data_IF_075516422704
#
_entry.id   IF_075516422704
#
_cell.length_a   1.000
_cell.length_b   1.000
_cell.length_c   1.000
_cell.angle_alpha   90.00
_cell.angle_beta   90.00
_cell.angle_gamma   90.00
#
_symmetry.space_group_name_H-M   'P 1'
#
loop_
_entity.id
_entity.type
_entity.pdbx_description
1 polymer ?
#
# COMPACT_ATOMS: atom_id res chain seq x y z
N UNK A 1 5.90 9.55 1.47
CA UNK A 1 7.18 8.83 0.88
C UNK A 1 8.93 8.45 0.88
N UNK A 2 8.85 8.96 2.22
CA UNK A 2 10.24 8.04 3.04
C UNK A 2 10.35 6.79 2.81
N UNK A 3 9.27 6.16 3.20
CA UNK A 3 9.04 4.90 3.50
C UNK A 3 9.31 4.13 2.14
N UNK A 4 8.79 4.10 1.03
CA UNK A 4 8.70 3.66 -0.01
C UNK A 4 10.09 3.15 -0.33
N UNK A 5 10.71 4.48 -0.19
CA UNK A 5 12.17 4.61 -0.54
C UNK A 5 13.00 3.39 -0.44
N UNK A 6 12.71 3.37 1.42
CA UNK A 6 13.72 2.40 2.11
C UNK A 6 13.26 0.70 1.50
N UNK A 7 12.03 0.57 1.43
CA UNK A 7 11.51 -1.04 0.89
C UNK A 7 12.17 -1.53 -0.58
N UNK A 8 12.16 -0.10 -1.83
CA UNK A 8 12.77 -0.23 -3.00
C UNK A 8 14.41 -0.42 -2.82
N UNK A 9 15.11 0.51 -1.91
CA UNK A 9 16.62 0.18 -1.91
C UNK A 9 16.61 -1.23 -1.22
N UNK A 10 16.20 -1.58 -0.05
CA UNK A 10 16.35 -3.17 0.37
C UNK A 10 15.73 -4.28 -0.83
N UNK A 11 14.66 -3.89 -1.32
CA UNK A 11 14.33 -4.99 -2.41
C UNK A 11 15.03 -4.97 -3.45
N UNK A 12 15.63 -4.24 -3.88
CA UNK A 12 16.67 -4.03 -4.71
C UNK A 12 18.18 -4.79 -4.58
N UNK A 13 18.55 -4.64 -3.25
CA UNK A 13 19.63 -4.86 -2.90
C UNK A 13 19.60 -6.89 -2.43
N UNK A 14 17.87 -7.36 -2.16
CA UNK A 14 17.94 -8.68 -2.47
C UNK A 14 17.95 -9.27 -3.46
N UNK A 15 17.40 -8.23 -4.52
CA UNK A 15 17.48 -9.32 -5.75
C UNK A 15 19.06 -9.11 -5.87
N UNK A 16 19.81 -8.17 -6.15
CA UNK A 16 21.22 -8.32 -6.52
C UNK A 16 22.16 -9.15 -5.97
N UNK A 17 21.74 -9.76 -4.53
CA UNK A 17 22.53 -10.60 -3.66
C UNK A 17 22.29 -11.65 -4.15
N UNK A 18 21.36 -12.46 -4.96
CA UNK A 18 21.55 -13.42 -5.82
C UNK A 18 22.30 -13.98 -7.05
N UNK A 19 22.67 -12.76 -7.71
CA UNK A 19 23.49 -12.82 -9.05
C UNK A 19 24.70 -13.01 -8.81
N UNK A 20 25.66 -13.90 -9.63
CA UNK A 20 27.06 -14.41 -9.56
C UNK A 20 27.70 -13.78 -10.99
N UNK A 21 26.96 -12.71 -11.59
CA UNK A 21 27.53 -12.59 -12.78
C UNK A 21 27.22 -10.92 -13.08
N UNK A 22 27.61 -9.95 -13.44
CA UNK A 22 27.07 -8.97 -14.08
C UNK A 22 26.05 -9.22 -15.44
N UNK A 23 26.29 -10.37 -16.19
CA UNK A 23 25.22 -10.40 -16.87
C UNK A 23 23.53 -11.18 -16.59
N UNK A 24 23.43 -11.10 -15.23
CA UNK A 24 22.03 -11.72 -14.20
C UNK A 24 21.46 -10.57 -13.98
N UNK A 25 22.29 -9.27 -13.74
CA UNK A 25 21.73 -7.89 -13.60
C UNK A 25 19.84 -7.47 -14.36
N UNK A 26 19.96 -7.78 -15.71
CA UNK A 26 18.79 -8.02 -16.52
C UNK A 26 17.43 -8.75 -14.94
N UNK A 27 17.82 -10.10 -15.26
CA UNK A 27 16.83 -10.95 -14.52
C UNK A 27 16.58 -10.55 -13.13
N UNK A 28 17.97 -9.95 -12.45
CA UNK A 28 17.64 -9.05 -11.19
C UNK A 28 16.77 -8.23 -11.27
N UNK A 29 17.02 -6.85 -12.07
CA UNK A 29 16.45 -5.93 -12.08
C UNK A 29 14.63 -6.24 -12.49
N UNK A 30 14.52 -7.08 -13.53
CA UNK A 30 13.01 -7.76 -13.63
C UNK A 30 12.41 -8.50 -12.19
N UNK A 31 13.47 -9.24 -11.69
CA UNK A 31 12.26 -9.62 -10.48
C UNK A 31 12.35 -8.27 -9.26
N UNK A 32 12.89 -7.80 -9.32
CA UNK A 32 12.68 -6.59 -8.26
C UNK A 32 11.76 -5.75 -9.25
N UNK A 33 11.00 -5.59 -10.15
CA UNK A 33 10.13 -4.70 -10.70
C UNK A 33 8.61 -5.31 -10.57
N UNK A 34 8.56 -7.12 -10.66
CA UNK A 34 7.76 -7.76 -10.70
C UNK A 34 7.30 -7.73 -8.92
N UNK A 35 7.86 -7.02 -8.08
CA UNK A 35 7.15 -7.46 -6.59
C UNK A 35 7.21 -5.90 -6.82
N UNK A 36 7.95 -4.85 -6.84
CA UNK A 36 7.89 -3.97 -6.42
C UNK A 36 6.83 -2.73 -6.88
N UNK A 37 6.64 -2.74 -8.32
CA UNK A 37 6.24 -1.83 -9.37
C UNK A 37 4.58 -2.09 -8.67
N UNK A 38 4.05 -2.85 -8.43
CA UNK A 38 2.56 -3.46 -8.26
C UNK A 38 2.35 -2.90 -6.78
N UNK A 39 2.97 -3.01 -5.75
CA UNK A 39 3.09 -2.35 -4.52
C UNK A 39 3.02 -0.49 -4.53
N UNK A 40 3.94 -0.32 -5.26
CA UNK A 40 3.90 1.47 -5.50
C UNK A 40 3.20 1.56 -6.31
N UNK A 41 2.39 1.47 -7.44
CA UNK A 41 1.34 1.69 -7.80
C UNK A 41 -0.32 1.82 -7.12
N UNK A 42 -0.29 0.46 -6.45
CA UNK A 42 -1.35 0.50 -5.10
C UNK A 42 -1.62 1.68 -4.52
N UNK A 43 0.09 1.77 -3.58
CA UNK A 43 0.08 2.99 -2.87
C UNK A 43 0.15 4.19 -3.30
N UNK A 44 -0.08 4.39 -4.12
CA UNK A 44 0.08 6.09 -5.49
C UNK A 44 -1.65 5.98 -5.61
N UNK A 45 -1.99 4.75 -5.95
CA UNK A 45 -3.47 4.98 -6.32
C UNK A 45 -4.42 5.09 -4.91
N UNK A 46 -4.24 4.37 -3.89
CA UNK A 46 -4.86 4.85 -2.24
C UNK A 46 -4.77 6.07 -2.27
N UNK A 47 -3.50 7.30 -2.44
CA UNK A 47 -2.89 8.04 -1.78
C UNK A 47 -4.08 9.11 -2.47
N UNK A 48 -4.51 8.55 -4.34
CA UNK A 48 -4.59 9.82 -5.34
C UNK A 48 -6.20 9.17 -4.79
N UNK A 49 -6.94 8.34 -4.33
CA UNK A 49 -8.49 8.39 -3.79
C UNK A 49 -8.30 8.98 -2.68
N UNK A 50 -7.80 8.72 -1.72
CA UNK A 50 -7.85 9.54 -0.50
C UNK A 50 -8.24 10.76 -0.47
N UNK A 51 -6.86 11.37 -1.72
CA UNK A 51 -6.76 12.48 -2.00
C UNK A 51 -8.58 13.24 -2.02
N UNK A 52 -9.51 12.46 -3.53
CA UNK A 52 -10.71 12.41 -3.49
C UNK A 52 -11.49 12.71 -2.10
N UNK A 53 -11.22 11.62 -1.20
CA UNK A 53 -12.42 11.48 0.36
C UNK A 53 -11.89 13.04 0.60
N UNK A 54 -11.07 13.31 1.52
CA UNK A 54 -10.67 14.40 2.12
C UNK A 54 -11.09 16.01 1.26
N UNK A 55 -10.83 15.90 -0.03
CA UNK A 55 -11.70 17.31 -1.06
C UNK A 55 -12.71 17.20 -1.56
N UNK A 56 -13.73 17.11 -0.88
CA UNK A 56 -15.19 16.45 -1.31
C UNK A 56 -15.50 18.28 -1.26
N UNK A 57 -16.17 18.49 -2.27
CA UNK A 57 -16.93 19.91 -2.00
C UNK A 57 -17.51 20.51 -1.18
N UNK A 58 -17.15 21.10 -0.49
CA UNK A 58 -18.28 22.01 0.39
C UNK A 58 -19.79 22.51 0.26
N UNK A 59 -19.92 21.52 1.16
CA UNK A 59 -21.64 21.05 1.08
C UNK A 59 -22.13 19.94 2.02
N UNK A 60 -23.21 19.56 2.34
CA UNK A 60 -23.80 18.51 2.69
C UNK A 60 -22.58 17.03 3.05
N UNK A 61 -22.02 16.74 2.24
CA UNK A 61 -20.91 15.63 1.88
C UNK A 61 -19.89 15.72 2.97
N UNK A 62 -19.73 16.98 3.05
CA UNK A 62 -18.13 17.27 4.03
C UNK A 62 -18.38 17.67 5.36
N UNK A 63 -19.69 17.34 5.87
CA UNK A 63 -20.51 17.34 7.09
C UNK A 63 -20.79 16.29 7.51
N UNK A 64 -20.88 15.54 6.65
CA UNK A 64 -21.76 13.85 6.80
C UNK A 64 -20.02 13.03 6.75
N UNK A 65 -19.07 13.47 5.96
CA UNK A 65 -17.58 13.07 6.13
C UNK A 65 -17.05 13.44 7.73
N UNK A 66 -17.03 14.65 7.81
CA UNK A 66 -16.69 14.83 9.18
C UNK A 66 -17.11 14.39 10.43
N UNK A 67 -18.32 14.23 10.52
CA UNK A 67 -19.31 13.37 11.49
C UNK A 67 -18.68 11.87 11.74
N UNK A 68 -18.35 11.30 9.81
CA UNK A 68 -17.90 9.93 10.41
C UNK A 68 -16.39 9.76 10.80
N UNK A 69 -15.52 11.07 10.59
CA UNK A 69 -14.27 11.15 11.40
C UNK A 69 -14.49 11.94 12.75
N UNK A 70 -15.24 11.86 13.67
CA UNK A 70 -15.69 12.10 14.66
C UNK A 70 -14.67 11.75 15.93
N UNK A 71 -14.83 10.71 15.75
CA UNK A 71 -14.11 9.36 16.85
C UNK A 71 -12.76 9.86 16.84
N UNK A 72 -12.40 9.61 15.24
CA UNK A 72 -10.91 9.83 15.05
C UNK A 72 -10.57 10.97 15.57
N UNK A 73 -11.15 12.05 15.24
CA UNK A 73 -10.27 13.52 16.15
C UNK A 73 -10.49 13.55 17.44
N UNK A 74 -11.05 13.02 17.91
CA UNK A 74 -11.34 13.06 19.40
C UNK A 74 -10.13 12.00 20.15
N UNK A 75 -9.58 10.95 19.44
CA UNK A 75 -8.60 10.34 19.58
C UNK A 75 -9.38 8.59 20.14
N UNK A 76 -10.31 8.17 19.72
CA UNK A 76 -11.17 7.34 19.83
C UNK A 76 -11.48 6.20 18.71
N UNK A 77 -10.98 4.92 19.63
CA UNK A 77 -11.07 4.12 18.62
C UNK A 77 -12.00 3.66 17.67
N UNK A 78 -11.59 3.54 16.64
CA UNK A 78 -12.87 2.93 15.18
C UNK A 78 -12.64 2.13 14.93
N UNK A 79 -13.73 1.50 14.27
CA UNK A 79 -13.29 0.14 13.88
C UNK A 79 -13.07 0.24 12.35
N UNK A 80 -13.72 1.24 11.47
CA UNK A 80 -13.50 1.92 10.67
C UNK A 80 -13.56 3.55 10.50
N UNK A 81 -12.62 4.37 9.58
CA UNK A 81 -12.41 5.68 9.14
C UNK A 81 -12.88 6.06 7.56
N UNK A 82 -13.26 7.20 7.16
CA UNK A 82 -13.05 7.64 6.02
C UNK A 82 -12.22 8.14 5.74
N UNK A 83 -11.49 8.43 6.68
CA UNK A 83 -9.98 8.69 6.11
C UNK A 83 -9.24 7.51 6.16
N UNK A 84 -8.73 6.92 5.08
CA UNK A 84 -8.38 5.85 4.43
C UNK A 84 -7.12 5.63 5.34
N UNK A 85 -5.81 6.52 6.34
CA UNK A 85 -5.02 6.67 7.07
C UNK A 85 -4.91 6.34 8.35
N UNK A 86 -6.22 6.43 8.66
CA UNK A 86 -6.70 6.48 10.10
C UNK A 86 -7.58 5.19 10.21
N UNK A 87 -7.80 4.60 8.82
CA UNK A 87 -8.58 3.09 9.10
C UNK A 87 -7.71 1.87 9.60
N UNK A 88 -8.34 1.28 10.62
CA UNK A 88 -7.64 0.71 10.91
C UNK A 88 -7.05 -0.72 9.75
N UNK A 89 -7.52 -1.23 8.85
CA UNK A 89 -7.18 -2.33 8.12
C UNK A 89 -6.14 -1.58 6.91
N UNK A 90 -6.73 -0.16 6.79
CA UNK A 90 -5.46 0.45 6.00
C UNK A 90 -3.99 0.72 6.83
N UNK A 91 -4.55 0.92 8.11
CA UNK A 91 -2.97 1.12 8.41
C UNK A 91 -2.28 0.18 8.72
N UNK A 92 -3.20 -1.08 8.59
CA UNK A 92 -2.57 -2.75 8.79
C UNK A 92 -1.76 -2.59 7.53
N UNK A 93 -2.05 -2.52 6.22
CA UNK A 93 -1.45 -3.16 4.49
C UNK A 93 -0.46 -2.20 4.80
N UNK A 94 -0.72 -0.75 5.03
CA UNK A 94 0.32 0.07 4.70
C UNK A 94 1.26 0.04 5.70
N UNK A 95 1.10 -0.05 6.98
CA UNK A 95 2.30 0.47 8.12
C UNK A 95 2.75 -1.04 8.82
N UNK A 96 1.94 -1.92 9.10
CA UNK A 96 2.33 -2.98 9.15
C UNK A 96 2.91 -4.18 7.70
N UNK A 97 3.46 -3.83 7.04
CA UNK A 97 4.11 -4.04 5.34
C UNK A 97 5.15 -4.45 5.64
N UNK A 98 5.24 -5.88 5.57
CA UNK A 98 7.11 -6.08 5.79
C UNK A 98 7.40 -6.16 4.27
N UNK A 99 8.42 -5.78 3.86
CA UNK A 99 9.15 -5.85 2.39
C UNK A 99 9.86 -7.63 2.42
N UNK A 100 10.51 -7.74 3.11
CA UNK A 100 11.42 -9.06 3.02
C UNK A 100 10.42 -9.98 2.87
N UNK A 101 9.37 -10.58 3.92
CA UNK A 101 8.52 -11.44 3.76
C UNK A 101 7.65 -11.58 1.99
N UNK A 102 7.50 -9.96 1.45
CA UNK A 102 7.04 -9.48 0.20
C UNK A 102 8.11 -10.76 -1.09
N UNK A 103 9.51 -10.08 -0.90
CA UNK A 103 10.41 -10.64 -1.91
C UNK A 103 11.03 -11.93 -1.79
N UNK A 104 10.83 -12.65 -0.17
CA UNK A 104 10.93 -14.22 -0.06
C UNK A 104 9.71 -14.84 -0.38
N UNK A 105 8.48 -14.25 -0.40
CA UNK A 105 6.95 -14.90 -1.02
C UNK A 105 7.34 -15.48 -2.56
N UNK A 106 7.51 -14.71 -2.95
CA UNK A 106 7.51 -14.60 -4.59
C UNK A 106 8.83 -15.20 -5.38
N UNK A 107 10.13 -15.30 -4.49
CA UNK A 107 11.38 -16.20 -4.94
C UNK A 107 10.57 -17.76 -4.43
N UNK A 108 9.85 -17.98 -3.84
CA UNK A 108 9.06 -19.15 -3.86
C UNK A 108 8.06 -19.92 -4.88
N UNK A 109 7.34 -18.44 -4.99
CA UNK A 109 5.91 -19.08 -5.98
C UNK A 109 5.48 -18.51 -7.19
N UNK A 110 6.99 -17.61 -8.21
CA UNK A 110 6.97 -16.74 -9.18
C UNK A 110 5.72 -16.27 -9.38
N UNK A 111 5.47 -15.81 -8.22
CA UNK A 111 3.68 -14.83 -8.14
C UNK A 111 4.17 -13.52 -7.12
N UNK A 112 3.28 -12.93 -7.29
CA UNK A 112 3.42 -11.36 -5.99
C UNK A 112 3.14 -12.37 -5.34
N UNK A 113 3.74 -11.76 -4.30
CA UNK A 113 3.36 -12.21 -2.32
C UNK A 113 1.76 -11.84 -2.25
N UNK A 114 1.09 -12.48 -1.42
CA UNK A 114 -0.55 -12.41 -1.36
C UNK A 114 -0.81 -11.41 -0.53
N UNK A 115 -0.36 -9.97 -0.43
CA UNK A 115 -0.30 -8.90 0.16
C UNK A 115 -1.28 -7.94 -0.88
N UNK A 116 -1.16 -8.87 -2.25
CA UNK A 116 -1.83 -7.99 -3.36
C UNK A 116 -3.62 -8.21 -3.37
N UNK A 117 -3.92 -9.21 -2.67
CA UNK A 117 -5.41 -9.61 -2.59
C UNK A 117 -6.18 -9.06 -1.83
N UNK A 118 -5.42 -8.26 -0.80
CA UNK A 118 -5.49 -7.20 0.23
C UNK A 118 -6.40 -6.44 -0.09
N UNK A 119 -5.95 -5.27 -1.39
CA UNK A 119 -6.48 -4.21 -1.56
C UNK A 119 -7.84 -4.28 -2.33
N UNK A 120 -8.19 -5.54 -3.13
CA UNK A 120 -9.08 -5.80 -3.17
C UNK A 120 -10.31 -5.45 -2.77
N UNK A 121 -10.19 -5.11 -1.60
CA UNK A 121 -10.94 -4.88 -0.29
C UNK A 121 -10.98 -3.28 -0.25
N UNK A 122 -10.05 -2.25 -0.68
CA UNK A 122 -10.52 -1.31 -1.13
C UNK A 122 -11.18 -0.87 -2.13
N UNK A 123 -11.31 -1.53 -3.02
CA UNK A 123 -11.63 -1.77 -4.53
C UNK A 123 -13.49 -2.04 -4.47
N UNK A 124 -13.82 -2.49 -3.34
CA UNK A 124 -14.95 -2.61 -2.99
C UNK A 124 -15.90 -1.66 -2.73
N UNK A 125 -16.19 -0.81 -3.91
CA UNK A 125 -16.28 0.92 -3.69
C UNK A 125 -17.49 0.89 -2.40
N UNK A 126 -17.66 1.82 -1.86
CA UNK A 126 -18.07 2.53 -0.78
C UNK A 126 -19.84 2.47 -1.50
N UNK A 127 -20.48 1.11 -1.04
CA UNK A 127 -22.21 0.57 -0.99
C UNK A 127 -22.73 2.23 -0.40
N UNK A 128 -22.99 3.25 -0.68
CA UNK A 128 -24.19 4.22 -0.64
C UNK A 128 -25.47 3.41 -0.16
#
# INVERSE_FOLDING_TARGET
>A
MAAGTIEDAYGLAQALRLIQSSSQLPDAIATWESVHVPRATTMQEASYRHMYTLHVADKPQQEARAGLMEAEVRGEHSVASPNQWSDPTTQRWAYLHDPQKRFESHGKTGRPGRAEDEFSWCNGGWKS
#
